data_IF_145465296291
#
_entry.id   IF_145465296291
#
_cell.length_a   1.000
_cell.length_b   1.000
_cell.length_c   1.000
_cell.angle_alpha   90.00
_cell.angle_beta   90.00
_cell.angle_gamma   90.00
#
_symmetry.space_group_name_H-M   'P 1'
#
loop_
_entity.id
_entity.type
_entity.pdbx_description
1 polymer ?
#
# COMPACT_ATOMS: atom_id res chain seq x y z
N UNK A 1 17.43 -27.85 -1.69
CA UNK A 1 17.65 -26.84 -2.56
C UNK A 1 17.41 -26.62 -4.03
N UNK A 2 15.76 -26.82 -4.58
CA UNK A 2 15.51 -27.17 -6.32
C UNK A 2 16.41 -25.99 -6.96
N UNK A 3 17.53 -26.23 -8.05
CA UNK A 3 18.37 -25.67 -8.67
C UNK A 3 17.04 -25.26 -9.81
N UNK A 4 16.57 -24.39 -10.07
CA UNK A 4 15.53 -23.98 -11.20
C UNK A 4 16.70 -23.12 -11.46
N UNK A 5 16.63 -23.33 -13.17
CA UNK A 5 17.68 -23.28 -14.13
C UNK A 5 16.52 -21.59 -14.62
N UNK A 6 15.66 -21.59 -14.06
CA UNK A 6 14.77 -20.42 -14.46
C UNK A 6 14.66 -19.08 -13.54
N UNK A 7 14.62 -18.26 -13.50
CA UNK A 7 14.57 -16.76 -12.58
C UNK A 7 12.78 -16.66 -12.52
N UNK A 8 12.00 -17.16 -11.37
CA UNK A 8 10.66 -16.71 -10.66
C UNK A 8 10.33 -16.13 -10.50
N UNK A 9 10.54 -15.03 -10.68
CA UNK A 9 10.75 -13.57 -10.05
C UNK A 9 8.94 -13.47 -9.86
N UNK A 10 8.98 -12.75 -8.82
CA UNK A 10 7.28 -12.57 -8.18
C UNK A 10 7.10 -10.63 -8.70
N UNK A 11 6.37 -10.25 -9.31
CA UNK A 11 5.70 -8.79 -9.78
C UNK A 11 4.42 -8.95 -9.14
N UNK A 12 4.82 -8.06 -8.20
CA UNK A 12 3.31 -7.10 -7.93
C UNK A 12 2.90 -6.44 -8.78
N UNK A 13 1.58 -6.21 -9.16
CA UNK A 13 1.01 -5.04 -9.65
C UNK A 13 -0.52 -4.35 -8.94
N UNK A 14 0.10 -3.32 -8.67
CA UNK A 14 -0.79 -2.49 -7.44
C UNK A 14 -2.15 -1.44 -8.42
N UNK A 15 -3.11 -1.60 -7.59
CA UNK A 15 -4.44 -0.80 -8.36
C UNK A 15 -4.62 -1.31 -9.41
N UNK A 16 -4.32 -2.42 -10.22
CA UNK A 16 -5.01 -2.35 -11.23
C UNK A 16 -6.15 -2.01 -11.81
N UNK A 17 -7.10 -1.70 -11.13
CA UNK A 17 -8.45 -1.25 -10.89
C UNK A 17 -8.46 0.14 -11.27
N UNK A 18 -7.68 0.67 -11.09
CA UNK A 18 -7.23 2.17 -11.49
C UNK A 18 -6.74 2.62 -13.13
N UNK A 19 -5.92 1.23 -13.39
CA UNK A 19 -5.23 1.97 -14.92
C UNK A 19 -6.09 1.67 -16.01
N UNK A 20 -7.23 1.27 -16.26
CA UNK A 20 -8.69 1.36 -17.08
C UNK A 20 -8.93 2.65 -16.99
N UNK A 21 -9.03 4.02 -16.10
CA UNK A 21 -9.11 4.89 -16.44
C UNK A 21 -9.03 6.40 -17.19
N UNK A 22 -7.88 5.77 -18.16
CA UNK A 22 -7.27 7.10 -19.24
C UNK A 22 -6.91 6.41 -20.44
N UNK A 23 -7.90 6.62 -21.37
CA UNK A 23 -7.93 5.96 -22.70
C UNK A 23 -6.90 6.59 -23.88
N UNK A 24 -6.37 7.89 -23.75
CA UNK A 24 -5.56 8.49 -24.87
C UNK A 24 -4.66 7.77 -26.09
N UNK A 25 -4.62 6.85 -25.27
CA UNK A 25 -2.98 5.89 -25.91
C UNK A 25 -3.27 4.20 -26.08
N UNK A 26 -4.81 4.30 -25.48
CA UNK A 26 -5.30 2.69 -25.38
C UNK A 26 -5.27 1.99 -23.83
N UNK A 27 -5.63 0.64 -24.29
CA UNK A 27 -5.77 -0.04 -22.78
C UNK A 27 -4.26 -0.51 -22.13
N UNK A 28 -3.89 0.00 -20.81
CA UNK A 28 -2.49 -0.37 -20.20
C UNK A 28 -2.54 -1.21 -19.87
N UNK A 29 -3.31 -2.04 -19.82
CA UNK A 29 -3.50 -3.37 -19.18
C UNK A 29 -3.43 -4.54 -20.72
N UNK A 30 -3.84 -4.11 -21.27
CA UNK A 30 -3.78 -5.10 -22.70
C UNK A 30 -2.72 -6.07 -22.73
N UNK A 31 -1.50 -5.75 -22.63
CA UNK A 31 -0.38 -6.65 -22.22
C UNK A 31 -0.32 -7.77 -21.76
N UNK A 32 -1.06 -7.48 -20.29
CA UNK A 32 -1.32 -8.14 -19.45
C UNK A 32 -2.46 -9.85 -19.98
N UNK A 33 -3.11 -9.04 -21.02
CA UNK A 33 -3.40 -10.73 -21.31
C UNK A 33 -2.82 -11.66 -22.60
N UNK A 34 -1.59 -11.75 -22.25
CA UNK A 34 -0.83 -11.97 -23.08
C UNK A 34 0.54 -13.01 -22.00
N UNK A 35 0.76 -11.75 -20.94
CA UNK A 35 1.71 -12.35 -20.44
C UNK A 35 0.93 -13.20 -18.92
N UNK A 36 -0.43 -12.82 -18.99
CA UNK A 36 -1.30 -14.01 -17.86
C UNK A 36 -1.29 -15.46 -18.54
N UNK A 37 -1.22 -15.29 -19.61
CA UNK A 37 -1.68 -16.91 -20.04
C UNK A 37 -0.11 -18.04 -20.63
N UNK A 38 -0.02 -19.13 -19.84
CA UNK A 38 1.15 -19.16 -19.65
C UNK A 38 1.73 -20.14 -21.27
N UNK A 39 0.96 -20.09 -22.21
CA UNK A 39 1.72 -20.60 -23.53
C UNK A 39 2.00 -19.19 -24.16
N UNK A 40 0.99 -18.28 -24.56
CA UNK A 40 1.76 -17.21 -24.77
C UNK A 40 2.64 -15.68 -24.66
N UNK A 41 2.67 -16.29 -22.77
CA UNK A 41 4.30 -16.17 -21.99
C UNK A 41 5.24 -16.43 -22.25
N UNK A 42 5.52 -17.66 -23.07
CA UNK A 42 7.08 -18.10 -23.50
C UNK A 42 7.43 -17.47 -24.81
N UNK A 43 6.84 -16.86 -25.04
CA UNK A 43 6.98 -16.33 -26.26
C UNK A 43 6.75 -14.41 -26.45
N UNK A 44 6.84 -14.07 -25.49
CA UNK A 44 6.57 -12.38 -24.88
C UNK A 44 7.34 -11.34 -25.21
N UNK A 45 6.85 -10.71 -26.43
CA UNK A 45 8.51 -9.45 -27.12
C UNK A 45 7.07 -8.43 -27.05
N UNK A 46 7.90 -7.05 -26.30
CA UNK A 46 7.51 -5.95 -25.94
C UNK A 46 7.92 -5.20 -27.40
N UNK A 47 6.65 -3.32 -27.48
CA UNK A 47 7.40 -2.76 -28.18
C UNK A 47 8.85 -1.79 -28.29
N UNK A 48 9.68 -2.32 -27.18
CA UNK A 48 10.68 -1.49 -27.51
C UNK A 48 12.04 -2.81 -27.72
N UNK A 49 11.76 -4.15 -27.58
CA UNK A 49 12.82 -4.84 -28.07
C UNK A 49 11.72 -6.29 -28.38
N UNK A 50 12.09 -6.69 -29.88
CA UNK A 50 11.03 -7.36 -30.45
C UNK A 50 11.66 -8.98 -30.41
N UNK A 51 12.80 -8.72 -29.62
CA UNK A 51 12.99 -10.28 -29.71
C UNK A 51 11.85 -11.08 -28.18
N UNK A 52 11.29 -12.53 -28.69
CA UNK A 52 10.82 -13.38 -28.09
C UNK A 52 11.41 -13.46 -26.36
N UNK A 53 10.96 -13.35 -25.38
CA UNK A 53 11.72 -13.68 -24.23
C UNK A 53 10.32 -14.53 -23.00
N UNK A 54 11.13 -15.93 -22.71
CA UNK A 54 10.15 -16.83 -21.98
C UNK A 54 9.93 -15.85 -20.70
N UNK A 55 8.84 -15.19 -20.58
CA UNK A 55 8.22 -14.53 -19.02
C UNK A 55 7.09 -15.52 -18.43
N UNK A 56 6.61 -16.95 -18.78
CA UNK A 56 5.70 -18.00 -18.11
C UNK A 56 6.11 -18.02 -16.92
N UNK A 57 7.20 -18.25 -16.57
CA UNK A 57 7.59 -18.48 -14.96
C UNK A 57 7.54 -17.17 -13.93
N UNK A 58 6.80 -16.15 -14.27
CA UNK A 58 6.81 -15.22 -13.61
C UNK A 58 5.41 -15.72 -12.69
N UNK A 59 5.66 -14.84 -11.27
CA UNK A 59 4.56 -15.35 -10.62
C UNK A 59 3.73 -13.75 -10.24
N UNK A 60 2.69 -13.69 -10.76
CA UNK A 60 2.17 -12.37 -10.96
C UNK A 60 1.23 -12.54 -9.54
N UNK A 61 1.01 -11.18 -8.53
CA UNK A 61 0.18 -10.87 -7.39
C UNK A 61 -0.35 -9.48 -7.66
N UNK A 62 -1.65 -9.50 -8.21
CA UNK A 62 -2.31 -8.07 -8.19
C UNK A 62 -2.99 -7.51 -7.17
N UNK A 63 -3.36 -6.68 -7.36
CA UNK A 63 -4.27 -5.82 -6.18
C UNK A 63 -5.65 -4.69 -6.97
N UNK A 64 -6.68 -5.08 -6.32
CA UNK A 64 -7.37 -4.61 -6.70
C UNK A 64 -8.64 -3.70 -5.81
N UNK A 65 -8.89 -2.81 -5.90
CA UNK A 65 -9.89 -2.23 -4.63
C UNK A 65 -11.55 -2.33 -5.31
N UNK A 66 -11.87 -2.45 -6.63
CA UNK A 66 -13.02 -2.77 -7.28
C UNK A 66 -12.79 -3.87 -8.57
N UNK A 67 -13.15 -4.81 -8.18
CA UNK A 67 -13.19 -6.05 -8.90
C UNK A 67 -13.77 -5.69 -10.26
N UNK A 68 -15.05 -4.79 -10.08
CA UNK A 68 -16.42 -4.96 -11.07
C UNK A 68 -15.59 -3.57 -11.94
N UNK A 69 -14.56 -3.35 -11.72
CA UNK A 69 -13.62 -2.36 -12.63
C UNK A 69 -12.65 -3.19 -13.51
N UNK A 70 -12.24 -4.63 -13.54
CA UNK A 70 -11.44 -5.33 -14.46
C UNK A 70 -12.30 -5.59 -15.39
N UNK A 71 -11.39 -5.99 -16.82
CA UNK A 71 -12.05 -6.40 -17.91
C UNK A 71 -12.41 -8.04 -17.22
N UNK A 72 -13.91 -9.18 -18.08
CA UNK A 72 -13.47 -9.56 -17.05
C UNK A 72 -12.78 -11.10 -17.42
N UNK A 73 -12.21 -11.29 -18.72
CA UNK A 73 -11.04 -12.14 -18.94
C UNK A 73 -9.81 -11.60 -18.75
N UNK A 74 -9.46 -10.22 -18.09
CA UNK A 74 -8.55 -10.48 -17.09
C UNK A 74 -8.48 -11.41 -15.76
N UNK A 75 -10.06 -10.66 -15.34
CA UNK A 75 -10.12 -10.94 -13.70
C UNK A 75 -10.28 -12.50 -13.97
N UNK A 76 -10.29 -13.29 -14.65
CA UNK A 76 -10.67 -14.59 -14.67
C UNK A 76 -9.59 -15.22 -14.55
N UNK A 77 -8.41 -14.59 -15.08
CA UNK A 77 -6.89 -15.34 -14.50
C UNK A 77 -6.17 -15.34 -13.44
N UNK A 78 -6.93 -14.34 -12.44
CA UNK A 78 -6.17 -14.46 -11.12
C UNK A 78 -7.41 -15.22 -9.77
N UNK A 79 -6.64 -16.10 -9.42
CA UNK A 79 -7.05 -16.63 -8.35
C UNK A 79 -7.25 -15.18 -7.71
N UNK A 80 -8.85 -15.11 -7.12
CA UNK A 80 -8.99 -14.22 -6.34
C UNK A 80 -9.39 -14.41 -4.89
N UNK A 81 -8.63 -12.88 -3.93
CA UNK A 81 -9.10 -13.29 -2.36
C UNK A 81 -9.35 -12.05 -2.12
N UNK A 82 -10.56 -11.89 -1.58
CA UNK A 82 -11.68 -10.63 -0.95
C UNK A 82 -10.73 -10.87 0.31
N UNK A 83 -10.30 -9.90 0.54
CA UNK A 83 -9.94 -8.62 2.03
C UNK A 83 -10.42 -8.14 2.61
N UNK A 84 -11.66 -8.99 3.59
CA UNK A 84 -12.31 -7.96 4.73
C UNK A 84 -11.30 -6.80 5.83
N UNK A 85 -12.09 -6.00 6.28
CA UNK A 85 -11.66 -5.30 6.97
C UNK A 85 -11.38 -5.62 8.37
N UNK A 86 -10.11 -5.64 8.94
CA UNK A 86 -9.29 -6.01 9.98
C UNK A 86 -10.90 -5.89 11.11
N UNK A 87 -10.75 -7.42 12.03
CA UNK A 87 -11.98 -7.09 13.47
C UNK A 87 -10.87 -5.72 14.05
N UNK A 88 -11.25 -5.66 15.49
CA UNK A 88 -11.31 -4.90 16.51
C UNK A 88 -9.69 -5.35 17.03
N UNK A 89 -9.89 -6.64 17.15
CA UNK A 89 -9.13 -7.60 18.31
C UNK A 89 -7.57 -7.59 17.03
N UNK A 90 -8.40 -7.64 15.19
CA UNK A 90 -6.67 -7.51 14.94
C UNK A 90 -6.45 -6.42 14.47
N UNK A 91 -7.20 -5.46 14.48
CA UNK A 91 -6.86 -3.84 14.60
C UNK A 91 -5.83 -3.52 15.35
N UNK A 92 -5.92 -4.04 16.83
CA UNK A 92 -4.83 -3.86 17.40
C UNK A 92 -3.77 -4.18 17.83
N UNK A 93 -3.82 -5.45 16.97
CA UNK A 93 -2.41 -6.12 16.58
C UNK A 93 -1.56 -5.48 15.55
N UNK A 94 -2.10 -4.98 14.73
CA UNK A 94 -1.67 -3.78 13.25
C UNK A 94 -1.32 -2.46 14.54
N UNK A 95 -1.94 -2.30 14.94
CA UNK A 95 -1.25 -0.84 15.57
C UNK A 95 -0.19 -1.14 16.72
N UNK A 96 -0.48 -2.16 17.52
CA UNK A 96 0.86 -2.33 18.18
C UNK A 96 2.31 -2.38 17.24
N UNK A 97 2.11 -3.43 15.93
CA UNK A 97 3.23 -3.14 15.34
C UNK A 97 3.48 -2.07 14.36
N UNK A 98 2.20 -0.91 14.29
CA UNK A 98 2.52 0.12 13.83
C UNK A 98 3.83 1.01 15.08
N UNK A 99 2.85 1.10 16.15
CA UNK A 99 3.75 1.57 17.42
C UNK A 99 5.24 1.25 17.36
N UNK A 100 5.71 -0.17 17.64
CA UNK A 100 6.60 -0.60 17.77
C UNK A 100 7.62 -0.50 16.59
N UNK A 101 7.29 -0.21 15.18
CA UNK A 101 8.09 0.17 13.99
C UNK A 101 8.42 1.98 14.25
N UNK A 102 7.14 2.63 14.62
CA UNK A 102 7.49 4.09 15.03
C UNK A 102 9.07 4.32 16.27
N UNK A 103 8.13 3.61 17.48
CA UNK A 103 9.42 3.43 18.55
C UNK A 103 10.86 3.13 18.38
N UNK A 104 10.75 2.09 17.10
CA UNK A 104 12.55 1.76 16.97
C UNK A 104 12.97 3.31 16.04
N UNK A 105 12.33 3.71 15.10
CA UNK A 105 12.63 5.11 14.27
C UNK A 105 12.79 6.37 15.23
N UNK A 106 12.22 6.55 16.53
CA UNK A 106 12.08 7.73 17.45
C UNK A 106 11.97 7.14 18.97
N UNK A 107 13.59 6.86 19.67
CA UNK A 107 14.02 6.47 20.64
C UNK A 107 13.52 7.56 21.68
N UNK A 108 13.57 7.11 22.74
CA UNK A 108 13.21 7.62 24.08
C UNK A 108 11.56 8.52 24.39
N UNK A 109 10.88 7.88 23.28
CA UNK A 109 10.23 8.16 23.20
C UNK A 109 8.81 7.15 23.54
N UNK A 110 7.63 7.85 24.24
CA UNK A 110 6.66 6.30 24.57
C UNK A 110 5.47 7.02 23.96
N UNK A 111 4.13 5.86 24.11
CA UNK A 111 2.51 6.31 23.98
C UNK A 111 2.02 6.17 25.07
N UNK A 112 0.82 6.87 25.49
CA UNK A 112 0.16 6.41 26.40
C UNK A 112 -0.97 5.46 26.02
N UNK A 113 -1.45 4.48 26.78
CA UNK A 113 -2.61 3.32 26.65
C UNK A 113 -3.56 4.00 25.31
N UNK A 114 -4.33 5.44 26.02
CA UNK A 114 -4.93 5.87 25.79
C UNK A 114 -4.72 6.41 23.98
N UNK A 115 -3.35 6.58 24.28
CA UNK A 115 -3.38 7.21 22.46
C UNK A 115 -3.36 5.66 21.54
N UNK A 116 -2.49 4.59 22.09
CA UNK A 116 -2.47 3.14 21.41
C UNK A 116 -4.16 3.05 20.81
N UNK A 117 -5.33 2.84 21.58
CA UNK A 117 -6.45 2.51 21.59
C UNK A 117 -7.26 3.59 20.69
N UNK A 118 -7.08 5.02 21.12
CA UNK A 118 -7.98 6.01 20.07
C UNK A 118 -7.06 5.87 18.64
N UNK A 119 -5.73 5.38 18.19
CA UNK A 119 -4.96 5.55 16.86
C UNK A 119 -5.34 4.16 16.70
N UNK A 120 -5.85 3.00 16.77
CA UNK A 120 -6.54 1.69 16.42
C UNK A 120 -7.77 1.96 15.61
N UNK A 121 -8.25 3.16 15.88
CA UNK A 121 -9.72 3.51 14.82
C UNK A 121 -9.53 3.86 13.29
N UNK A 122 -7.92 4.20 13.38
CA UNK A 122 -7.75 4.47 11.88
C UNK A 122 -7.29 3.66 10.88
N UNK A 123 -7.04 3.53 9.79
CA UNK A 123 -6.16 3.01 9.00
C UNK A 123 -4.22 3.18 9.34
N UNK A 124 -4.08 2.02 9.06
CA UNK A 124 -2.14 1.98 9.43
C UNK A 124 -1.32 2.92 8.90
N UNK A 125 -1.80 3.39 7.60
CA UNK A 125 -1.39 4.44 7.02
C UNK A 125 -1.28 6.13 8.01
N UNK A 126 -2.77 6.11 8.00
CA UNK A 126 -2.94 7.59 9.01
C UNK A 126 -2.51 7.31 10.18
N UNK A 127 -2.54 5.87 10.78
CA UNK A 127 -2.15 5.94 12.16
C UNK A 127 -0.33 6.72 12.29
N UNK A 128 0.32 6.24 11.04
CA UNK A 128 1.74 6.62 11.28
C UNK A 128 1.67 7.91 11.09
N UNK A 129 0.82 8.69 9.92
CA UNK A 129 1.20 10.14 9.66
C UNK A 129 0.58 10.52 10.92
N UNK A 130 -0.15 10.33 11.59
CA UNK A 130 -0.86 11.07 12.82
C UNK A 130 0.36 11.08 13.73
N UNK A 131 1.14 9.97 14.65
CA UNK A 131 1.79 9.31 15.68
C UNK A 131 3.48 10.35 15.14
N UNK A 132 3.62 10.14 13.54
CA UNK A 132 5.10 10.60 13.43
C UNK A 132 4.57 12.22 13.91
N UNK A 133 3.36 12.78 13.60
CA UNK A 133 3.33 13.92 13.60
C UNK A 133 3.24 14.68 15.48
N UNK A 134 2.59 13.66 15.97
CA UNK A 134 2.53 13.56 17.39
C UNK A 134 4.03 13.83 17.88
N UNK A 135 4.59 12.85 17.62
CA UNK A 135 6.24 12.51 17.70
C UNK A 135 6.74 13.92 17.82
N UNK A 136 6.69 13.94 16.49
CA UNK A 136 7.63 15.37 16.50
C UNK A 136 7.24 16.59 16.90
N UNK A 137 6.15 16.87 17.33
CA UNK A 137 5.44 17.79 18.20
C UNK A 137 5.97 18.05 19.91
N UNK A 138 5.70 16.12 20.66
CA UNK A 138 5.66 15.97 21.71
C UNK A 138 7.77 16.11 21.91
N UNK A 139 8.44 15.70 20.85
CA UNK A 139 10.02 16.25 21.27
C UNK A 139 10.22 17.90 21.15
N UNK A 140 9.94 18.53 19.84
CA UNK A 140 9.64 20.01 20.01
C UNK A 140 9.38 20.89 21.29
N UNK A 141 8.20 20.10 22.43
CA UNK A 141 7.84 20.46 23.42
C UNK A 141 9.02 19.59 24.64
N UNK A 142 10.24 19.15 24.36
CA UNK A 142 10.95 18.44 25.22
C UNK A 142 9.94 17.63 25.75
N UNK A 143 8.95 16.91 25.24
CA UNK A 143 8.29 15.27 25.99
C UNK A 143 8.85 14.10 25.44
N UNK A 144 8.86 13.21 26.24
CA UNK A 144 9.32 12.14 25.87
C UNK A 144 8.35 11.19 26.05
N UNK A 145 7.30 11.62 25.87
CA UNK A 145 5.56 11.14 25.88
C UNK A 145 4.71 11.60 24.55
N UNK A 146 4.14 11.15 24.34
CA UNK A 146 2.82 11.30 23.11
C UNK A 146 1.15 11.57 24.63
N UNK A 147 0.83 12.25 24.47
CA UNK A 147 -0.67 12.54 25.16
C UNK A 147 -1.36 12.01 24.16
N UNK A 148 -2.82 11.60 24.41
CA UNK A 148 -4.12 11.76 23.90
C UNK A 148 -4.50 13.17 23.87
N UNK A 149 -4.26 14.15 24.69
CA UNK A 149 -4.54 15.73 24.56
C UNK A 149 -3.80 15.80 22.99
N UNK A 150 -2.33 15.65 23.23
CA UNK A 150 -1.64 16.58 21.94
C UNK A 150 -1.95 15.39 20.89
N UNK A 151 -2.35 14.31 20.79
CA UNK A 151 -2.77 13.26 19.44
C UNK A 151 -3.83 14.31 18.78
N UNK A 152 -4.97 14.34 19.76
CA UNK A 152 -6.28 14.92 19.55
C UNK A 152 -5.93 16.74 19.05
N UNK A 153 -5.05 17.24 19.03
CA UNK A 153 -4.54 18.15 18.68
C UNK A 153 -4.61 17.99 17.32
N UNK A 154 -3.21 17.34 17.03
CA UNK A 154 -2.95 16.86 15.83
C UNK A 154 -3.88 16.57 14.83
N UNK A 155 -4.89 15.49 15.18
CA UNK A 155 -6.34 15.01 14.36
C UNK A 155 -6.75 15.99 13.71
N UNK A 156 -7.50 17.04 15.26
CA UNK A 156 -7.94 18.62 14.39
C UNK A 156 -7.28 19.16 13.74
N UNK A 157 -5.84 18.90 13.68
CA UNK A 157 -5.73 20.15 12.65
C UNK A 157 -5.19 19.85 11.60
N UNK A 158 -4.74 18.11 11.30
CA UNK A 158 -4.72 17.57 10.12
C UNK A 158 -5.91 17.20 9.46
N UNK A 159 -7.25 17.30 10.24
CA UNK A 159 -8.62 17.24 9.60
C UNK A 159 -8.90 18.74 9.06
N UNK A 160 -8.75 19.87 9.92
CA UNK A 160 -8.83 21.16 9.16
C UNK A 160 -8.05 21.25 8.16
N UNK A 161 -6.87 20.89 7.95
CA UNK A 161 -6.16 21.33 6.37
C UNK A 161 -6.55 20.17 5.26
N UNK A 162 -7.88 19.07 5.67
CA UNK A 162 -7.93 18.38 5.02
C UNK A 162 -9.73 18.83 4.15
N UNK A 163 -10.07 20.01 4.74
CA UNK A 163 -11.29 20.75 4.10
C UNK A 163 -10.76 21.46 2.75
N UNK A 164 -11.59 22.05 1.46
CA UNK A 164 -11.46 21.36 0.26
C UNK A 164 -10.62 22.66 -0.53
N UNK A 165 -9.40 22.94 -0.59
CA UNK A 165 -8.19 23.33 -1.09
C UNK A 165 -7.49 21.92 -1.58
N UNK A 166 -7.78 20.86 -2.65
CA UNK A 166 -6.61 19.86 -2.71
C UNK A 166 -5.71 20.19 -2.51
N UNK A 167 -4.69 20.18 -1.34
CA UNK A 167 -3.03 20.37 -1.37
C UNK A 167 -2.41 18.67 -1.97
N UNK A 168 -1.53 19.09 -3.24
CA UNK A 168 -0.98 17.74 -3.47
C UNK A 168 0.26 17.73 -2.31
N UNK A 169 0.35 16.46 -2.22
CA UNK A 169 1.31 15.98 -1.36
C UNK A 169 2.63 16.04 -2.08
N UNK A 170 3.67 16.05 -1.99
CA UNK A 170 5.54 15.80 -2.60
C UNK A 170 6.01 14.63 -1.11
N UNK A 171 5.90 13.47 -1.66
CA UNK A 171 7.06 12.50 -0.60
C UNK A 171 8.10 12.81 -1.49
N UNK A 172 9.11 12.93 -0.27
CA UNK A 172 11.12 13.01 -0.37
C UNK A 172 11.08 11.69 -0.93
N UNK A 173 11.61 11.24 -1.85
CA UNK A 173 12.27 9.76 -2.04
C UNK A 173 13.37 10.11 -1.50
N UNK A 174 13.64 9.50 -0.88
CA UNK A 174 15.44 8.89 -0.77
C UNK A 174 15.78 8.14 -1.81
#
# INVERSE_FOLDING_TARGET
>A
MAASHHLSPIISLDEIDKASMHHAYGDPLSPLHTLLEPESARYFADGCFPLPIDVSHIIWIATANRRDRLDPPLASRFLSFKLSRPTPSQRRVITSSVVTALLRDYDGMAFTDEVIDRIGEFSPRRQRQLLTSALARARRCGESRVSLGLLTEVINRTNIDQRPEKTLGFGVKD
#
